data_IF_681270105687
#
_entry.id   IF_681270105687
#
_cell.length_a   1.000
_cell.length_b   1.000
_cell.length_c   1.000
_cell.angle_alpha   90.00
_cell.angle_beta   90.00
_cell.angle_gamma   90.00
#
_symmetry.space_group_name_H-M   'P 1'
#
loop_
_entity.id
_entity.type
_entity.pdbx_description
1 polymer ?
#
# COMPACT_ATOMS: atom_id res chain seq x y z
N UNK A 1 -13.61 -1.29 -26.34
CA UNK A 1 -13.61 -0.21 -24.85
C UNK A 1 -13.82 -1.00 -23.94
N UNK A 2 -14.81 -2.08 -23.48
CA UNK A 2 -14.88 -2.79 -21.93
C UNK A 2 -13.67 -3.35 -21.62
N UNK A 3 -12.88 -3.65 -22.03
CA UNK A 3 -11.65 -4.31 -21.99
C UNK A 3 -10.36 -3.20 -21.39
N UNK A 4 -10.43 -2.61 -22.19
CA UNK A 4 -9.57 -1.28 -22.21
C UNK A 4 -9.60 -0.28 -20.75
N UNK A 5 -11.46 -0.29 -20.18
CA UNK A 5 -11.60 0.07 -19.24
C UNK A 5 -10.95 -0.88 -18.22
N UNK A 6 -11.62 -2.29 -18.42
CA UNK A 6 -10.96 -2.88 -17.36
C UNK A 6 -10.00 -2.86 -16.99
N UNK A 7 -8.76 -2.91 -17.52
CA UNK A 7 -7.40 -2.99 -17.49
C UNK A 7 -6.71 -1.36 -16.90
N UNK A 8 -7.56 -0.32 -17.36
CA UNK A 8 -7.50 0.96 -16.93
C UNK A 8 -7.28 1.09 -15.52
N UNK A 9 -9.53 0.30 -14.83
CA UNK A 9 -9.68 0.53 -13.84
C UNK A 9 -8.58 -0.27 -12.93
N UNK A 10 -7.81 -1.38 -13.05
CA UNK A 10 -7.38 -2.23 -12.55
C UNK A 10 -6.05 -1.71 -12.01
N UNK A 11 -5.26 -1.01 -13.24
CA UNK A 11 -4.08 -0.24 -12.91
C UNK A 11 -4.64 0.92 -11.90
N UNK A 12 -5.33 1.44 -12.11
CA UNK A 12 -5.76 2.95 -11.11
C UNK A 12 -5.77 2.36 -9.94
N UNK A 13 -6.74 1.21 -9.32
CA UNK A 13 -7.20 0.90 -8.50
C UNK A 13 -5.79 -0.09 -7.66
N UNK A 14 -4.86 -0.83 -8.44
CA UNK A 14 -3.31 -0.67 -8.13
C UNK A 14 -2.72 -0.13 -7.53
N UNK A 15 -2.29 1.37 -8.27
CA UNK A 15 -1.68 2.12 -7.57
C UNK A 15 -1.82 3.26 -6.25
N UNK A 16 -3.38 2.87 -6.40
CA UNK A 16 -4.54 3.73 -5.04
C UNK A 16 -4.08 2.89 -3.93
N UNK A 17 -4.34 1.03 -4.03
CA UNK A 17 -3.35 0.64 -2.94
C UNK A 17 -2.25 0.75 -2.67
N UNK A 18 -1.64 0.99 -3.45
CA UNK A 18 0.25 0.89 -3.24
C UNK A 18 0.45 1.96 -2.76
N UNK A 19 -0.41 3.34 -3.21
CA UNK A 19 0.18 4.37 -2.56
C UNK A 19 -0.61 4.61 -1.12
N UNK A 20 -1.77 4.11 -0.80
CA UNK A 20 -2.19 4.40 0.38
C UNK A 20 -1.22 3.46 1.49
N UNK A 21 -0.73 2.46 1.21
CA UNK A 21 0.32 1.49 1.67
C UNK A 21 1.33 2.02 2.27
N UNK A 22 1.38 2.89 1.15
CA UNK A 22 3.15 3.17 1.54
C UNK A 22 2.79 4.36 2.16
N UNK A 23 1.35 5.23 2.32
CA UNK A 23 1.39 6.80 2.98
C UNK A 23 1.51 6.21 4.55
N UNK A 24 0.62 4.95 4.43
CA UNK A 24 0.04 4.43 6.19
C UNK A 24 1.62 4.01 6.81
N UNK A 25 2.16 3.71 5.67
CA UNK A 25 3.68 2.77 6.58
C UNK A 25 5.02 3.99 6.67
N UNK A 26 4.93 4.98 5.46
CA UNK A 26 5.57 6.10 5.80
C UNK A 26 5.50 7.21 6.65
N UNK A 27 4.17 7.76 6.59
CA UNK A 27 3.81 8.47 7.47
C UNK A 27 2.66 8.52 8.54
N UNK A 28 2.22 7.58 8.36
CA UNK A 28 1.25 7.30 9.96
C UNK A 28 -0.20 7.91 9.28
N UNK A 29 -0.36 8.38 8.37
CA UNK A 29 -1.04 9.26 8.00
C UNK A 29 -2.00 8.12 6.62
N UNK A 30 -3.44 8.18 6.54
CA UNK A 30 -3.87 8.40 4.88
C UNK A 30 -4.85 9.53 4.07
N UNK A 31 -4.44 10.00 3.31
CA UNK A 31 -5.26 11.00 2.92
C UNK A 31 -5.14 12.34 3.86
N UNK A 32 -4.00 12.72 4.70
CA UNK A 32 -3.80 13.65 5.59
C UNK A 32 -4.90 13.35 6.46
N UNK A 33 -5.52 12.10 6.79
CA UNK A 33 -6.14 11.73 8.08
C UNK A 33 -5.54 10.66 8.91
N UNK A 34 -4.76 11.50 10.29
CA UNK A 34 -4.00 10.58 11.50
C UNK A 34 -4.70 8.98 11.10
N UNK A 35 -4.10 8.15 10.78
CA UNK A 35 -5.28 6.46 11.47
C UNK A 35 -4.20 6.02 12.48
N UNK A 36 -3.13 6.21 12.57
CA UNK A 36 -2.23 5.86 13.37
C UNK A 36 -1.58 6.99 14.23
N UNK A 37 -1.39 6.78 15.68
CA UNK A 37 -1.17 7.52 16.72
C UNK A 37 0.64 7.64 16.52
N UNK A 38 0.85 8.36 15.96
CA UNK A 38 1.99 8.60 15.49
C UNK A 38 2.97 8.95 16.74
N UNK A 39 4.18 8.26 17.04
CA UNK A 39 4.82 8.62 18.10
C UNK A 39 5.67 9.45 18.12
N UNK A 40 4.99 10.54 19.28
CA UNK A 40 5.73 12.39 19.12
C UNK A 40 4.71 12.71 20.52
N UNK A 41 4.99 14.21 21.04
CA UNK A 41 4.46 14.51 22.46
C UNK A 41 3.54 14.22 23.14
N UNK A 42 2.48 13.25 22.53
CA UNK A 42 1.28 12.99 22.74
C UNK A 42 0.92 11.84 22.51
N UNK A 43 2.28 10.88 22.69
CA UNK A 43 1.85 9.65 23.79
C UNK A 43 1.78 8.59 22.49
N UNK A 44 1.94 8.42 21.35
CA UNK A 44 1.63 7.29 20.07
C UNK A 44 2.81 6.27 20.36
N UNK A 45 2.36 5.30 19.92
CA UNK A 45 3.69 4.22 19.79
C UNK A 45 3.65 3.65 17.99
N UNK A 46 3.42 4.36 16.89
CA UNK A 46 3.92 4.42 15.49
C UNK A 46 4.81 4.76 15.32
N UNK A 47 6.15 4.55 15.20
CA UNK A 47 7.45 5.26 14.64
C UNK A 47 7.09 5.49 12.70
N UNK A 48 6.79 6.46 12.22
CA UNK A 48 6.74 6.38 10.66
C UNK A 48 8.25 5.74 9.89
N UNK A 49 8.03 5.00 9.05
CA UNK A 49 9.16 4.26 8.29
C UNK A 49 9.59 5.08 7.04
N UNK A 50 10.50 5.91 7.27
CA UNK A 50 10.94 6.57 6.53
C UNK A 50 11.07 5.60 5.28
N UNK A 51 11.87 4.38 5.23
CA UNK A 51 12.16 3.64 4.09
C UNK A 51 11.11 3.55 3.24
N UNK A 52 9.60 3.64 3.87
CA UNK A 52 8.32 3.40 2.77
C UNK A 52 8.30 4.23 1.72
N UNK A 53 9.21 5.56 2.08
CA UNK A 53 8.77 7.06 1.17
C UNK A 53 9.67 7.01 0.09
N UNK A 54 11.42 6.27 0.27
CA UNK A 54 12.24 5.75 -0.45
C UNK A 54 12.11 4.54 -1.20
N UNK A 55 12.77 4.91 -2.68
CA UNK A 55 12.60 4.07 -3.80
C UNK A 55 12.24 2.01 -3.59
N UNK A 56 12.99 2.26 -1.94
CA UNK A 56 13.11 0.74 -1.91
C UNK A 56 11.63 0.08 -0.93
N UNK A 57 10.71 1.23 -0.58
CA UNK A 57 9.54 0.80 -0.14
C UNK A 57 8.72 0.45 -1.55
N UNK A 58 8.66 1.33 -2.25
CA UNK A 58 7.89 0.74 -3.83
C UNK A 58 8.76 -0.85 -4.28
N UNK A 59 9.84 -1.43 -4.23
CA UNK A 59 9.94 -2.45 -4.52
C UNK A 59 9.47 -3.50 -3.29
N UNK A 60 9.68 -3.25 -2.25
CA UNK A 60 8.86 -4.09 -1.10
C UNK A 60 7.55 -4.01 -1.26
N UNK A 61 6.79 -3.41 -1.67
CA UNK A 61 5.29 -3.02 -1.73
C UNK A 61 4.64 -3.80 -2.73
N UNK A 62 5.15 -4.19 -3.96
CA UNK A 62 5.06 -4.41 -5.01
C UNK A 62 5.50 -5.64 -4.89
N UNK A 63 6.56 -6.32 -4.62
CA UNK A 63 6.67 -8.12 -3.89
C UNK A 63 6.05 -8.56 -2.91
N UNK A 64 5.49 -7.47 -2.21
CA UNK A 64 3.88 -7.79 -0.87
C UNK A 64 2.62 -8.29 -1.52
N UNK A 65 2.42 -7.59 -2.55
CA UNK A 65 1.55 -7.20 -3.61
C UNK A 65 1.35 -8.51 -4.70
N UNK A 66 2.34 -8.78 -5.27
CA UNK A 66 2.80 -9.73 -5.91
C UNK A 66 2.46 -11.43 -5.28
N UNK A 67 3.34 -11.29 -3.93
CA UNK A 67 3.02 -12.27 -3.07
C UNK A 67 1.57 -12.91 -2.67
N UNK A 68 0.50 -11.65 -2.37
CA UNK A 68 -0.55 -11.65 -2.20
C UNK A 68 -1.59 -12.16 -3.06
N UNK A 69 -1.12 -11.45 -4.33
CA UNK A 69 -2.01 -11.72 -5.76
C UNK A 69 -1.58 -13.32 -5.79
N UNK A 70 -0.29 -13.93 -5.68
CA UNK A 70 -0.12 -15.57 -6.27
C UNK A 70 -0.51 -16.26 -4.79
N UNK A 71 -0.76 -15.77 -3.79
CA UNK A 71 -1.51 -16.71 -2.85
C UNK A 71 -2.68 -16.51 -2.96
N UNK A 72 -3.58 -15.83 -3.52
CA UNK A 72 -5.21 -15.71 -3.71
C UNK A 72 -5.24 -16.84 -5.07
N UNK A 73 -4.63 -16.61 -5.90
CA UNK A 73 -4.28 -17.21 -7.09
C UNK A 73 -3.96 -18.61 -6.96
N UNK A 74 -3.06 -19.26 -6.13
CA UNK A 74 -3.10 -20.43 -5.43
C UNK A 74 -4.29 -21.26 -5.18
N UNK A 75 -4.84 -20.32 -4.52
CA UNK A 75 -6.37 -20.68 -3.60
C UNK A 75 -7.71 -20.73 -4.77
N UNK A 76 -7.29 -20.07 -5.62
CA UNK A 76 -8.93 -20.12 -6.92
C UNK A 76 -8.68 -21.33 -7.64
N UNK A 77 -6.69 -22.13 -8.05
CA UNK A 77 -7.06 -22.88 -8.44
C UNK A 77 -6.64 -24.44 -8.03
N UNK A 78 -7.68 -24.89 -6.85
CA UNK A 78 -7.73 -25.39 -5.80
C UNK A 78 -9.13 -26.00 -5.98
#
# INVERSE_FOLDING_TARGET
LVDAVGMGLGFTLTLCVLAAIRELLGTGMICEKPVLPVAGPQGGWFMPWTAMILPVGAFITLGLLLGGVNLITRRTKG
#
